data_IF_738569058313
#
_entry.id   IF_738569058313
#
_cell.length_a   1.000
_cell.length_b   1.000
_cell.length_c   1.000
_cell.angle_alpha   90.00
_cell.angle_beta   90.00
_cell.angle_gamma   90.00
#
_symmetry.space_group_name_H-M   'P 1'
#
loop_
_entity.id
_entity.type
_entity.pdbx_description
1 polymer ?
#
# COMPACT_ATOMS: atom_id res chain seq x y z
N UNK A 1 33.65 32.54 -10.21
CA UNK A 1 34.27 30.97 -10.14
C UNK A 1 33.35 30.30 -9.49
N UNK A 2 32.41 29.90 -10.84
CA UNK A 2 31.23 28.83 -10.81
C UNK A 2 31.08 28.19 -11.62
N UNK A 3 31.63 26.93 -11.53
CA UNK A 3 31.83 25.45 -11.64
C UNK A 3 31.44 24.21 -11.18
N UNK A 4 30.85 24.23 -10.01
CA UNK A 4 30.74 23.35 -9.15
C UNK A 4 29.40 22.49 -8.94
N UNK A 5 27.88 23.33 -9.13
CA UNK A 5 26.71 23.12 -8.88
C UNK A 5 25.82 22.32 -10.05
N UNK A 6 26.85 22.36 -11.02
CA UNK A 6 26.04 21.83 -12.37
C UNK A 6 26.03 20.52 -13.00
N UNK A 7 27.49 19.32 -12.39
CA UNK A 7 27.64 18.46 -12.56
C UNK A 7 26.78 17.00 -11.72
N UNK A 8 26.01 17.67 -10.27
CA UNK A 8 25.60 16.87 -9.69
C UNK A 8 24.27 16.72 -10.25
N UNK A 9 23.43 17.48 -10.76
CA UNK A 9 22.33 17.85 -11.20
C UNK A 9 22.53 16.55 -12.54
N UNK A 10 23.01 16.63 -13.50
CA UNK A 10 23.08 16.05 -14.58
C UNK A 10 23.29 14.69 -14.23
N UNK A 11 23.86 13.81 -13.47
CA UNK A 11 23.68 12.01 -12.70
C UNK A 11 22.75 12.04 -12.15
N UNK A 12 21.40 12.53 -11.62
CA UNK A 12 20.15 11.86 -10.88
C UNK A 12 19.55 12.41 -12.46
N UNK A 13 19.71 13.13 -13.67
CA UNK A 13 18.65 13.48 -14.93
C UNK A 13 18.54 11.75 -15.60
N UNK A 14 19.46 10.62 -15.63
CA UNK A 14 19.61 10.06 -16.27
C UNK A 14 18.66 8.61 -15.79
N UNK A 15 17.11 8.81 -15.42
CA UNK A 15 16.41 7.22 -15.27
C UNK A 15 15.32 7.78 -15.77
N UNK A 16 15.16 8.21 -16.37
CA UNK A 16 13.68 8.20 -16.99
C UNK A 16 13.19 8.76 -18.82
N UNK A 17 13.85 7.68 -19.61
CA UNK A 17 13.23 7.72 -21.06
C UNK A 17 13.60 6.35 -21.45
N UNK A 18 12.45 5.71 -21.72
CA UNK A 18 12.20 4.11 -22.23
C UNK A 18 12.05 4.45 -23.66
N UNK A 19 12.89 4.61 -24.96
CA UNK A 19 12.74 4.58 -26.19
C UNK A 19 14.58 3.87 -26.55
N UNK A 20 14.36 3.16 -27.14
CA UNK A 20 15.04 2.76 -28.87
C UNK A 20 16.65 3.25 -28.74
N UNK A 21 17.56 2.49 -27.84
CA UNK A 21 18.66 2.05 -28.70
C UNK A 21 19.81 1.12 -28.29
N UNK A 22 20.21 0.46 -28.38
CA UNK A 22 21.38 -0.68 -27.64
C UNK A 22 22.47 -0.24 -27.85
N UNK A 23 22.94 1.01 -26.92
CA UNK A 23 24.34 1.31 -27.02
C UNK A 23 25.03 -0.11 -25.76
N UNK A 24 26.05 -1.03 -26.29
CA UNK A 24 26.85 -1.67 -25.81
C UNK A 24 27.83 -0.67 -24.78
N UNK A 25 27.40 -0.01 -24.11
CA UNK A 25 28.72 0.37 -23.60
C UNK A 25 29.25 -0.69 -22.22
N UNK A 26 30.42 -1.18 -22.80
CA UNK A 26 31.07 -1.84 -22.05
C UNK A 26 31.99 -1.03 -21.13
N UNK A 27 31.48 -0.69 -20.02
CA UNK A 27 31.68 0.01 -18.77
C UNK A 27 32.84 -1.29 -18.25
N UNK A 28 34.10 -1.24 -18.54
CA UNK A 28 35.43 -1.81 -18.05
C UNK A 28 34.70 -1.44 -16.22
N UNK A 29 35.07 -2.06 -15.27
CA UNK A 29 34.41 -1.89 -14.02
C UNK A 29 35.79 -0.93 -13.91
N UNK A 30 36.38 0.23 -13.81
CA UNK A 30 37.21 1.08 -13.28
C UNK A 30 37.05 1.09 -11.97
N UNK A 31 38.09 -0.15 -11.53
CA UNK A 31 38.30 -0.12 -10.02
C UNK A 31 37.89 1.54 -9.51
N UNK A 32 37.51 1.96 -8.53
CA UNK A 32 37.21 3.18 -7.99
C UNK A 32 38.67 3.23 -6.72
N UNK A 33 39.39 3.97 -7.14
CA UNK A 33 40.33 4.12 -6.01
C UNK A 33 39.50 4.47 -4.16
N UNK A 34 40.34 3.30 -3.79
CA UNK A 34 39.43 3.10 -2.42
C UNK A 34 40.07 4.21 -1.68
N UNK A 35 39.64 5.38 -1.62
CA UNK A 35 39.35 6.53 -0.14
C UNK A 35 38.21 6.94 -0.21
N UNK A 36 37.10 6.76 -0.81
CA UNK A 36 35.86 7.45 0.17
C UNK A 36 34.94 6.48 0.54
N UNK A 37 35.08 6.61 2.01
CA UNK A 37 34.57 5.67 3.15
C UNK A 37 33.11 5.97 3.44
N UNK A 38 32.93 6.96 3.47
CA UNK A 38 31.47 7.83 3.86
C UNK A 38 30.45 7.36 2.42
N UNK A 39 30.66 7.79 1.07
CA UNK A 39 29.58 7.99 0.42
C UNK A 39 29.25 6.64 0.34
N UNK A 40 29.75 5.51 -0.01
CA UNK A 40 29.19 4.04 0.30
C UNK A 40 28.12 3.90 1.68
N UNK A 41 28.45 4.60 2.60
CA UNK A 41 27.65 4.03 3.75
C UNK A 41 26.12 4.91 3.80
N UNK A 42 26.26 6.15 3.04
CA UNK A 42 25.11 6.74 2.36
C UNK A 42 24.44 6.22 1.53
N UNK A 43 24.72 6.04 0.76
CA UNK A 43 24.09 5.07 -0.56
C UNK A 43 23.29 3.63 -0.03
N UNK A 44 24.00 3.17 0.80
CA UNK A 44 23.47 1.73 1.49
C UNK A 44 22.70 1.65 2.42
N UNK A 45 22.92 2.79 3.25
CA UNK A 45 21.20 3.24 4.55
C UNK A 45 20.46 3.77 3.46
N UNK A 46 20.44 4.84 2.87
CA UNK A 46 19.06 4.97 1.67
C UNK A 46 18.56 4.09 1.04
N UNK A 47 19.41 2.90 0.34
CA UNK A 47 18.98 1.85 -0.32
C UNK A 47 17.85 0.66 0.90
N UNK A 48 18.70 0.36 2.09
CA UNK A 48 18.49 -0.24 2.80
C UNK A 48 17.20 0.48 3.63
N UNK A 49 17.21 1.93 3.93
CA UNK A 49 15.53 2.67 4.68
C UNK A 49 14.32 2.43 3.44
N UNK A 50 14.87 2.81 2.03
CA UNK A 50 14.27 2.64 0.95
C UNK A 50 13.22 1.02 0.76
N UNK A 51 14.46 0.07 0.84
CA UNK A 51 13.42 -1.52 1.09
C UNK A 51 12.87 -1.83 2.14
N UNK A 52 13.28 -0.89 3.17
CA UNK A 52 12.42 -1.39 4.71
C UNK A 52 10.83 -0.36 4.37
N UNK A 53 10.84 0.80 3.86
CA UNK A 53 9.74 1.31 3.87
C UNK A 53 8.83 0.74 2.60
N UNK A 54 8.96 0.20 1.87
CA UNK A 54 8.68 -0.37 0.96
C UNK A 54 7.83 -2.02 1.64
N UNK A 55 8.37 -2.71 2.40
CA UNK A 55 8.54 -3.97 2.64
C UNK A 55 7.08 -3.34 4.01
N UNK A 56 7.47 -2.23 4.66
CA UNK A 56 5.99 -1.85 5.73
C UNK A 56 5.23 -1.75 5.05
N UNK A 57 5.18 -0.90 4.08
CA UNK A 57 3.91 -0.82 3.27
C UNK A 57 3.54 -1.77 2.38
N UNK A 58 4.27 -2.42 1.72
CA UNK A 58 3.75 -4.23 1.45
C UNK A 58 2.43 -4.72 2.11
N UNK A 59 3.38 -5.25 3.77
CA UNK A 59 2.38 -5.00 4.93
C UNK A 59 1.40 -4.49 5.13
N UNK A 60 1.30 -3.37 5.05
CA UNK A 60 0.49 -2.30 5.48
C UNK A 60 -1.25 -2.75 4.44
N UNK A 61 -0.68 -3.19 3.15
CA UNK A 61 -1.28 -3.52 2.23
C UNK A 61 -1.55 -4.57 2.47
N UNK A 62 -1.14 -5.80 2.89
CA UNK A 62 -1.50 -7.12 2.88
C UNK A 62 -2.40 -7.06 4.47
N UNK A 63 -2.46 -6.25 5.09
CA UNK A 63 -3.47 -6.11 6.50
C UNK A 63 -4.67 -5.71 5.75
N UNK A 64 -4.78 -4.49 5.15
CA UNK A 64 -5.85 -3.73 4.13
C UNK A 64 -6.69 -5.21 3.78
N UNK A 65 -5.69 -5.90 2.75
CA UNK A 65 -6.42 -7.54 2.25
C UNK A 65 -7.50 -8.01 3.38
N UNK A 66 -6.41 -8.46 4.42
CA UNK A 66 -7.33 -9.56 5.18
C UNK A 66 -8.40 -8.82 6.36
N UNK A 67 -8.14 -7.52 6.60
CA UNK A 67 -9.25 -6.70 7.42
C UNK A 67 -10.32 -6.66 5.73
N UNK A 68 -10.62 -6.05 4.63
CA UNK A 68 -11.32 -6.14 4.00
C UNK A 68 -12.12 -8.04 3.95
N UNK A 69 -11.15 -9.06 4.27
CA UNK A 69 -12.25 -10.05 4.36
C UNK A 69 -12.43 -10.11 5.72
N UNK A 70 -12.00 -9.89 6.76
CA UNK A 70 -12.82 -9.76 7.96
C UNK A 70 -13.70 -9.14 7.99
N UNK A 71 -14.06 -8.05 7.30
CA UNK A 71 -14.86 -7.39 6.82
C UNK A 71 -16.13 -7.79 6.80
N UNK A 72 -16.08 -8.59 5.36
CA UNK A 72 -17.21 -9.40 4.50
C UNK A 72 -17.52 -10.10 5.60
N UNK A 73 -16.86 -11.22 6.02
CA UNK A 73 -16.93 -12.18 7.28
C UNK A 73 -18.13 -11.64 8.23
N UNK A 74 -17.54 -10.78 8.89
CA UNK A 74 -18.07 -9.95 9.91
C UNK A 74 -19.24 -9.88 9.75
N UNK A 75 -19.88 -8.84 8.91
CA UNK A 75 -21.24 -8.27 8.43
C UNK A 75 -21.87 -9.60 8.21
N UNK A 76 -21.40 -10.55 7.27
CA UNK A 76 -22.19 -11.49 6.98
C UNK A 76 -22.59 -12.29 8.30
N UNK A 77 -21.49 -12.63 9.32
CA UNK A 77 -22.39 -13.22 10.47
C UNK A 77 -22.93 -12.16 10.92
N UNK A 78 -22.92 -11.26 11.24
CA UNK A 78 -23.73 -10.12 12.25
C UNK A 78 -25.18 -10.14 11.01
N UNK A 79 -25.44 -10.26 9.89
CA UNK A 79 -26.70 -10.34 9.22
C UNK A 79 -27.14 -11.45 9.78
N UNK A 80 -26.88 -12.66 10.52
CA UNK A 80 -27.60 -13.61 10.65
C UNK A 80 -28.67 -13.45 11.94
N UNK A 81 -28.35 -12.37 12.80
CA UNK A 81 -29.16 -12.24 14.01
C UNK A 81 -30.13 -10.83 13.52
N UNK A 82 -31.35 -11.60 14.17
CA UNK A 82 -32.83 -10.77 14.21
C UNK A 82 -32.37 -9.02 14.87
N UNK A 83 -32.79 -8.39 14.17
CA UNK A 83 -32.17 -6.46 14.56
C UNK A 83 -31.33 -6.29 13.56
N UNK A 84 -30.04 -6.92 13.57
CA UNK A 84 -28.82 -6.10 12.67
C UNK A 84 -29.39 -6.05 11.40
N UNK A 85 -28.73 -4.92 10.84
CA UNK A 85 -28.83 -4.32 9.73
C UNK A 85 -27.55 -3.55 8.93
N UNK A 86 -27.33 -3.95 7.84
CA UNK A 86 -25.84 -3.20 7.05
C UNK A 86 -26.54 -1.62 7.35
N UNK A 87 -25.70 -1.06 8.25
CA UNK A 87 -25.86 0.05 8.45
C UNK A 87 -25.47 1.27 7.36
N UNK A 88 -24.35 0.70 6.27
CA UNK A 88 -24.22 1.98 4.91
C UNK A 88 -25.06 1.29 3.95
N UNK A 89 -25.72 2.93 3.44
CA UNK A 89 -26.95 2.56 2.80
C UNK A 89 -26.43 2.41 1.10
N UNK A 90 -24.99 2.50 0.51
CA UNK A 90 -23.98 1.88 -0.20
C UNK A 90 -24.32 0.93 -0.43
N UNK A 91 -23.93 -0.58 0.76
CA UNK A 91 -23.75 -1.48 0.91
C UNK A 91 -25.07 -2.49 0.81
N UNK A 92 -26.32 -2.30 1.07
CA UNK A 92 -27.70 -2.42 2.11
C UNK A 92 -28.26 -3.17 0.20
N UNK A 93 -27.86 -2.86 -1.02
CA UNK A 93 -28.07 -3.63 -1.95
C UNK A 93 -27.80 -4.88 -2.50
N UNK A 94 -26.13 -5.18 -1.91
CA UNK A 94 -25.10 -5.91 -2.20
C UNK A 94 -25.20 -6.89 -1.35
N UNK A 95 -25.40 -6.59 -0.07
CA UNK A 95 -25.36 -7.33 1.25
C UNK A 95 -26.03 -8.67 1.44
N UNK A 96 -27.09 -8.67 0.53
CA UNK A 96 -28.29 -9.48 0.60
C UNK A 96 -28.19 -10.64 -0.24
N UNK A 97 -26.96 -10.73 -1.22
CA UNK A 97 -26.23 -11.68 -2.04
C UNK A 97 -25.16 -11.88 -1.71
N UNK A 98 -24.71 -13.48 -1.41
CA UNK A 98 -23.10 -13.47 -0.75
C UNK A 98 -22.37 -13.10 -2.32
N UNK A 99 -22.60 -13.50 -3.18
CA UNK A 99 -21.70 -13.73 -4.14
C UNK A 99 -21.21 -12.48 -4.61
N UNK A 100 -22.89 -11.25 -5.18
CA UNK A 100 -22.79 -9.94 -4.79
C UNK A 100 -21.65 -8.98 -4.34
N UNK A 101 -21.85 -9.49 -2.92
CA UNK A 101 -21.37 -8.81 -1.59
C UNK A 101 -20.34 -9.17 -2.06
N UNK A 102 -19.70 -10.77 -2.22
CA UNK A 102 -18.03 -10.90 -1.90
C UNK A 102 -17.59 -10.05 -3.33
N UNK A 103 -18.20 -10.05 -4.73
CA UNK A 103 -17.66 -9.42 -5.99
C UNK A 103 -17.22 -8.04 -5.76
N UNK A 104 -18.11 -6.99 -5.03
CA UNK A 104 -17.89 -6.18 -4.48
C UNK A 104 -17.10 -5.44 -3.91
N UNK A 105 -16.71 -6.08 -2.98
CA UNK A 105 -15.61 -6.52 -2.20
C UNK A 105 -13.94 -6.24 -2.40
N UNK A 106 -14.15 -7.83 -3.28
CA UNK A 106 -12.57 -7.90 -3.95
C UNK A 106 -12.43 -7.28 -4.86
N UNK A 107 -13.62 -6.64 -5.41
CA UNK A 107 -13.28 -5.16 -7.04
C UNK A 107 -12.57 -4.38 -6.25
N UNK A 108 -13.37 -3.52 -5.09
CA UNK A 108 -12.78 -2.60 -4.35
C UNK A 108 -11.25 -2.70 -3.76
N UNK A 109 -11.34 -4.10 -3.22
CA UNK A 109 -10.06 -4.31 -2.22
C UNK A 109 -8.58 -4.25 -3.22
N UNK A 110 -9.11 -4.80 -4.56
CA UNK A 110 -8.26 -4.90 -5.44
C UNK A 110 -7.79 -3.58 -6.40
N UNK A 111 -8.98 -2.63 -6.33
CA UNK A 111 -8.79 -1.34 -7.20
C UNK A 111 -8.23 -0.42 -5.85
N UNK A 112 -8.44 -0.51 -4.55
CA UNK A 112 -7.56 0.18 -3.38
C UNK A 112 -5.92 -0.35 -3.27
N UNK A 113 -6.18 -1.92 -3.79
CA UNK A 113 -4.29 -1.78 -3.53
C UNK A 113 -3.78 -1.52 -4.80
N UNK A 114 -4.49 -1.57 -5.75
CA UNK A 114 -3.80 -1.09 -7.01
C UNK A 114 -3.56 0.47 -7.32
N UNK A 115 -4.19 1.51 -6.31
CA UNK A 115 -4.29 2.69 -6.60
C UNK A 115 -3.38 3.08 -5.45
N UNK A 116 -3.18 2.14 -4.29
CA UNK A 116 -2.33 2.85 -3.21
C UNK A 116 -0.63 2.40 -3.65
N UNK A 117 -0.99 1.10 -4.49
CA UNK A 117 0.79 1.22 -4.80
C UNK A 117 1.00 2.05 -5.92
N UNK A 118 -0.11 2.48 -6.99
CA UNK A 118 0.49 3.65 -7.94
C UNK A 118 0.50 4.76 -7.46
N UNK A 119 0.20 5.36 -5.73
CA UNK A 119 0.10 6.51 -5.18
C UNK A 119 1.37 6.50 -4.19
N UNK A 120 1.35 5.07 -3.84
CA UNK A 120 3.01 4.97 -3.29
C UNK A 120 4.50 5.58 -4.15
N UNK A 121 4.18 5.21 -5.54
CA UNK A 121 5.37 5.20 -6.78
C UNK A 121 5.70 7.10 -6.49
N UNK A 122 4.53 7.69 -6.48
CA UNK A 122 3.89 8.82 -6.51
C UNK A 122 4.31 9.77 -5.98
N UNK A 123 3.70 9.51 -4.67
CA UNK A 123 3.72 10.26 -3.71
C UNK A 123 3.82 9.63 -2.13
N UNK A 124 4.92 9.10 -1.43
CA UNK A 124 5.07 7.90 -0.64
C UNK A 124 4.41 8.25 1.22
N UNK A 125 4.78 9.69 1.73
CA UNK A 125 4.08 9.99 2.43
C UNK A 125 2.46 9.90 2.53
N UNK A 126 1.47 10.26 1.16
CA UNK A 126 0.62 10.54 1.14
C UNK A 126 -0.13 8.89 0.99
N UNK A 127 0.54 8.19 0.48
CA UNK A 127 0.48 6.82 0.65
C UNK A 127 0.49 6.13 1.88
N UNK A 128 0.94 6.42 2.93
CA UNK A 128 1.39 6.32 4.26
C UNK A 128 -0.28 6.68 5.21
N UNK A 129 -0.21 7.70 5.00
CA UNK A 129 -1.29 8.22 5.49
C UNK A 129 -2.58 7.73 5.14
N UNK A 130 -2.64 7.28 4.27
CA UNK A 130 -4.21 6.73 3.46
C UNK A 130 -4.02 5.71 4.01
N UNK A 131 -3.12 4.26 3.53
CA UNK A 131 -2.66 3.45 4.41
C UNK A 131 -3.50 2.90 5.70
N UNK A 132 -2.51 4.27 6.45
CA UNK A 132 -2.76 4.12 7.86
C UNK A 132 -4.53 4.70 7.91
N UNK A 133 -5.04 5.17 7.85
CA UNK A 133 -6.23 5.81 7.77
C UNK A 133 -7.47 4.63 7.44
N UNK A 134 -6.95 3.68 6.58
CA UNK A 134 -7.61 3.08 5.60
C UNK A 134 -7.79 1.77 6.37
N UNK A 135 -6.79 0.98 6.70
CA UNK A 135 -6.57 0.56 7.89
C UNK A 135 -7.60 0.60 9.26
N UNK A 136 -7.21 1.51 10.09
CA UNK A 136 -8.05 2.05 11.11
C UNK A 136 -9.61 2.21 11.00
N UNK A 137 -9.92 2.38 9.78
CA UNK A 137 -11.76 2.48 9.36
C UNK A 137 -12.21 1.29 9.47
N UNK A 138 -10.93 0.34 8.94
CA UNK A 138 -11.89 -1.35 8.62
C UNK A 138 -11.23 -2.23 9.61
N UNK A 139 -10.53 -1.93 10.84
CA UNK A 139 -10.94 -2.39 11.74
C UNK A 139 -11.59 -1.60 12.87
N UNK A 140 -11.93 -0.82 12.67
CA UNK A 140 -13.13 0.07 13.67
C UNK A 140 -14.58 -0.45 13.14
N UNK A 141 -15.01 -1.23 11.85
CA UNK A 141 -15.94 -1.39 11.02
C UNK A 141 -16.11 -3.06 11.42
N UNK A 142 -15.06 -3.88 11.98
CA UNK A 142 -14.83 -5.36 11.81
C UNK A 142 -14.84 -5.59 13.17
N UNK A 143 -14.20 -4.43 14.37
CA UNK A 143 -14.46 -4.71 15.56
C UNK A 143 -16.23 -3.76 16.11
N UNK A 144 -16.71 -2.99 15.22
CA UNK A 144 -17.83 -2.53 15.46
C UNK A 144 -18.86 -3.80 15.45
N UNK A 145 -18.67 -4.69 14.72
CA UNK A 145 -19.70 -6.12 13.70
C UNK A 145 -19.41 -7.45 14.65
N UNK A 146 -17.97 -7.48 15.52
CA UNK A 146 -18.03 -8.21 16.31
C UNK A 146 -18.22 -8.10 17.61
N UNK A 147 -19.10 -6.48 17.68
CA UNK A 147 -19.36 -6.12 19.14
C UNK A 147 -20.57 -6.66 18.85
N UNK A 148 -21.53 -6.11 17.64
CA UNK A 148 -22.67 -6.42 17.49
C UNK A 148 -23.51 -7.97 17.81
N UNK A 149 -22.26 -8.57 16.80
CA UNK A 149 -22.65 -10.15 17.04
C UNK A 149 -22.48 -10.69 18.43
N UNK A 150 -21.44 -10.19 19.38
CA UNK A 150 -21.04 -10.93 20.97
C UNK A 150 -22.49 -10.35 21.69
N UNK A 151 -22.84 -9.13 21.35
CA UNK A 151 -24.33 -8.78 22.32
C UNK A 151 -25.50 -9.79 21.75
N UNK A 152 -25.58 -10.36 20.42
CA UNK A 152 -26.57 -10.89 19.90
C UNK A 152 -26.50 -12.26 20.45
N UNK A 153 -25.21 -12.80 20.39
CA UNK A 153 -25.20 -14.04 20.48
C UNK A 153 -25.57 -13.78 22.11
N UNK A 154 -25.41 -13.11 23.39
CA UNK A 154 -25.65 -12.95 24.49
C UNK A 154 -27.27 -12.97 25.34
N UNK A 155 -28.06 -12.51 24.09
CA UNK A 155 -29.69 -11.90 25.17
C UNK A 155 -30.14 -13.54 24.54
#
# INVERSE_FOLDING_TARGET
MEKSSIESASLFAYANNNNDKTYNFSIKPTTPETNFPETYKFVQDYRKRHRFESTFFEASLIANVALNAADYFSTREALKYEGLEEGNPLMKPFVKNDLTFAAVKIGMTMTNYFVMKKLFKRNKTLAWIASIVSNMALSYVVSNNMSHIYEARNR
#
